data_IF_280145945266
#
_entry.id   IF_280145945266
#
_cell.length_a   1.000
_cell.length_b   1.000
_cell.length_c   1.000
_cell.angle_alpha   90.00
_cell.angle_beta   90.00
_cell.angle_gamma   90.00
#
_symmetry.space_group_name_H-M   'P 1'
#
loop_
_entity.id
_entity.type
_entity.pdbx_description
1 polymer ?
#
# COMPACT_ATOMS: atom_id res chain seq x y z
N UNK A 1 -8.51 10.16 2.29
CA UNK A 1 -8.75 9.56 3.98
C UNK A 1 -8.60 9.95 5.25
N UNK A 2 -9.74 10.90 5.81
CA UNK A 2 -8.74 11.59 7.39
C UNK A 2 -8.13 10.31 8.38
N UNK A 3 -6.87 10.94 9.04
CA UNK A 3 -6.50 9.88 9.83
C UNK A 3 -6.90 9.65 10.59
N UNK A 4 -7.95 10.58 11.84
CA UNK A 4 -9.40 10.02 12.43
C UNK A 4 -9.91 9.17 12.01
N UNK A 5 -10.76 8.97 10.99
CA UNK A 5 -11.25 7.81 10.81
C UNK A 5 -10.62 6.64 10.50
N UNK A 6 -9.46 6.50 9.72
CA UNK A 6 -8.34 5.39 10.02
C UNK A 6 -8.19 4.83 11.58
N UNK A 7 -7.90 5.69 12.61
CA UNK A 7 -7.92 5.73 13.77
C UNK A 7 -9.21 4.70 14.71
N UNK A 8 -10.05 5.08 14.08
CA UNK A 8 -11.83 4.44 14.62
C UNK A 8 -12.11 3.33 14.16
N UNK A 9 -11.28 2.55 13.48
CA UNK A 9 -11.46 1.70 12.44
C UNK A 9 -11.15 0.46 13.00
N UNK A 10 -11.78 -0.63 13.50
CA UNK A 10 -10.93 -1.73 13.73
C UNK A 10 -9.64 -2.39 12.69
N UNK A 11 -8.80 -3.19 13.54
CA UNK A 11 -7.32 -3.39 12.53
C UNK A 11 -7.70 -4.46 11.32
N UNK A 12 -8.90 -5.04 11.58
CA UNK A 12 -9.73 -5.98 10.50
C UNK A 12 -9.98 -5.29 9.08
N UNK A 13 -10.88 -4.13 9.36
CA UNK A 13 -11.14 -3.20 8.83
C UNK A 13 -10.30 -2.20 8.09
N UNK A 14 -8.93 -2.14 9.15
CA UNK A 14 -8.03 -1.13 8.03
C UNK A 14 -7.10 -2.08 6.94
N UNK A 15 -6.84 -3.38 7.34
CA UNK A 15 -6.80 -3.96 6.33
C UNK A 15 -7.07 -4.56 5.21
N UNK A 16 -8.69 -4.85 5.07
CA UNK A 16 -9.33 -4.80 4.24
C UNK A 16 -9.49 -2.89 3.27
N UNK A 17 -9.79 -2.31 4.11
CA UNK A 17 -9.38 -1.16 3.25
C UNK A 17 -8.42 -0.70 2.37
N UNK A 18 -7.05 -1.27 3.49
CA UNK A 18 -5.53 -1.36 2.49
C UNK A 18 -5.16 -2.11 1.02
N UNK A 19 -6.24 -2.99 1.31
CA UNK A 19 -6.76 -3.97 0.31
C UNK A 19 -6.65 -3.66 -0.81
N UNK A 20 -8.20 -2.86 -0.82
CA UNK A 20 -8.97 -2.21 -2.10
C UNK A 20 -8.62 -0.91 -2.16
N UNK A 21 -7.73 -0.35 -1.19
CA UNK A 21 -6.74 1.06 -1.89
C UNK A 21 -5.43 0.42 -2.69
N UNK A 22 -4.95 -0.84 -2.74
CA UNK A 22 -3.96 -1.30 -3.70
C UNK A 22 -4.41 -2.00 -4.73
N UNK A 23 -6.06 -2.76 -5.04
CA UNK A 23 -6.35 -2.69 -6.44
C UNK A 23 -6.79 -1.29 -7.29
N UNK A 24 -6.93 0.11 -6.07
CA UNK A 24 -7.75 0.76 -6.90
C UNK A 24 -6.00 1.52 -7.19
N UNK A 25 -5.32 1.53 -6.52
CA UNK A 25 -4.07 2.09 -7.30
C UNK A 25 -3.76 1.18 -8.24
N UNK A 26 -3.58 -0.16 -8.69
CA UNK A 26 -3.36 -0.80 -9.49
C UNK A 26 -3.83 -0.21 -10.76
N UNK A 27 -5.23 -0.45 -10.91
CA UNK A 27 -5.86 0.10 -11.64
C UNK A 27 -5.81 1.36 -12.39
N UNK A 28 -5.42 2.23 -11.65
CA UNK A 28 -5.03 3.95 -11.55
C UNK A 28 -3.98 3.49 -12.42
N UNK A 29 -2.88 2.49 -12.03
CA UNK A 29 -1.42 2.50 -12.87
C UNK A 29 -1.41 1.76 -14.36
N UNK A 30 -2.67 1.27 -14.27
CA UNK A 30 -2.95 0.27 -15.81
C UNK A 30 -3.42 1.34 -16.42
N UNK A 31 -4.37 1.84 -15.85
CA UNK A 31 -4.73 3.25 -16.98
C UNK A 31 -3.99 4.45 -16.93
N UNK A 32 -3.13 4.31 -15.80
CA UNK A 32 -1.75 5.72 -16.58
C UNK A 32 -0.98 5.02 -17.55
N UNK A 33 -1.02 3.91 -18.11
CA UNK A 33 -0.70 2.94 -19.28
C UNK A 33 -0.77 3.11 -20.38
N UNK A 34 -2.14 3.08 -20.49
CA UNK A 34 -3.38 2.78 -21.69
C UNK A 34 -3.65 4.49 -22.08
N UNK A 35 -3.54 4.95 -21.34
CA UNK A 35 -4.59 6.15 -21.40
C UNK A 35 -3.79 7.39 -20.52
N UNK A 36 -4.25 8.64 -21.22
CA UNK A 36 -4.10 9.77 -20.19
C UNK A 36 -4.94 9.86 -18.79
N UNK A 37 -4.08 10.01 -17.95
CA UNK A 37 -5.52 9.85 -16.67
C UNK A 37 -6.10 11.05 -16.49
N UNK A 38 -6.91 11.63 -16.58
CA UNK A 38 -7.79 12.70 -16.32
C UNK A 38 -7.67 13.23 -14.74
N UNK A 39 -6.87 12.55 -13.81
CA UNK A 39 -6.66 13.18 -12.93
C UNK A 39 -5.45 12.53 -11.92
N UNK A 40 -4.25 12.99 -12.51
CA UNK A 40 -2.90 12.34 -11.58
C UNK A 40 -3.31 12.64 -10.17
N UNK A 41 -3.44 13.51 -9.78
CA UNK A 41 -3.15 13.54 -8.38
C UNK A 41 -3.93 12.46 -7.55
N UNK A 42 -5.17 11.58 -8.34
CA UNK A 42 -5.62 10.42 -7.42
C UNK A 42 -4.60 9.57 -6.99
N UNK A 43 -3.50 9.27 -7.94
CA UNK A 43 -2.58 8.32 -8.01
C UNK A 43 -1.99 8.72 -6.54
N UNK A 44 -1.44 10.13 -5.90
CA UNK A 44 -0.78 10.45 -5.22
C UNK A 44 -1.77 10.67 -3.71
N UNK A 45 -3.05 10.88 -3.85
CA UNK A 45 -3.89 10.90 -2.95
C UNK A 45 -4.16 9.34 -2.61
N UNK A 46 -4.17 8.59 -3.30
CA UNK A 46 -3.91 6.77 -3.05
C UNK A 46 -2.88 6.16 -2.38
N UNK A 47 -1.60 6.70 -2.59
CA UNK A 47 -0.66 6.71 -2.37
C UNK A 47 -0.89 7.03 -0.75
N UNK A 48 -0.96 8.10 -0.72
CA UNK A 48 -0.49 8.67 1.09
C UNK A 48 -1.88 8.03 1.84
N UNK A 49 -3.13 7.48 1.55
CA UNK A 49 -4.08 6.65 2.21
C UNK A 49 -3.59 5.57 2.20
N UNK A 50 -2.83 4.89 1.65
CA UNK A 50 -2.51 3.79 1.87
C UNK A 50 -1.31 3.90 2.71
N UNK A 51 -0.22 4.91 2.89
CA UNK A 51 0.90 4.99 3.74
C UNK A 51 -0.31 5.46 5.13
N UNK A 52 -1.05 6.42 5.03
CA UNK A 52 -1.42 6.54 6.64
C UNK A 52 -2.28 5.73 7.31
N UNK A 53 -2.76 4.47 6.12
CA UNK A 53 -3.07 3.06 7.14
C UNK A 53 -1.93 2.37 7.37
N UNK A 54 -1.18 2.20 6.58
CA UNK A 54 0.21 1.98 7.25
C UNK A 54 0.46 2.00 8.64
N UNK A 55 1.07 3.45 8.48
CA UNK A 55 1.55 4.14 9.93
C UNK A 55 0.80 3.96 11.05
N UNK A 56 -0.96 3.94 10.69
CA UNK A 56 -1.98 3.59 12.02
C UNK A 56 -1.89 2.27 12.54
N UNK A 57 -1.10 1.02 11.29
CA UNK A 57 -1.31 -0.39 11.42
C UNK A 57 0.11 -0.74 12.49
N UNK A 58 1.19 -0.14 12.30
CA UNK A 58 2.48 -0.12 12.84
C UNK A 58 2.04 0.74 14.49
N UNK A 59 2.00 1.95 14.53
CA UNK A 59 1.30 2.61 15.90
C UNK A 59 0.61 1.09 16.70
N UNK A 60 -0.52 0.63 16.08
CA UNK A 60 -0.85 -0.61 16.45
C UNK A 60 -0.30 -1.85 17.30
N UNK A 61 1.04 -1.72 16.81
CA UNK A 61 2.34 -2.81 16.74
C UNK A 61 2.28 -4.06 15.93
N UNK A 62 1.46 -4.26 14.93
CA UNK A 62 1.54 -4.58 13.66
C UNK A 62 2.97 -4.96 12.98
N UNK A 63 3.99 -5.55 13.88
CA UNK A 63 4.77 -6.02 12.94
C UNK A 63 5.10 -6.60 11.83
N UNK A 64 4.19 -7.77 11.18
CA UNK A 64 3.79 -8.58 10.53
C UNK A 64 3.68 -8.30 9.24
N UNK A 65 3.56 -6.89 9.07
CA UNK A 65 3.73 -6.18 7.31
C UNK A 65 5.34 -6.05 7.42
N UNK A 66 6.28 -6.43 7.59
CA UNK A 66 8.08 -6.65 7.27
C UNK A 66 8.16 -8.11 6.93
N UNK A 67 7.62 -9.32 7.73
CA UNK A 67 7.94 -10.58 7.25
C UNK A 67 7.73 -10.88 5.47
N UNK A 68 6.63 -10.27 5.25
CA UNK A 68 6.53 -10.46 3.85
C UNK A 68 6.70 -9.66 2.70
N UNK A 69 7.50 -8.30 3.14
CA UNK A 69 8.83 -7.60 2.17
C UNK A 69 9.88 -8.07 2.41
N UNK A 70 10.16 -8.79 3.09
CA UNK A 70 11.69 -8.97 3.65
C UNK A 70 11.88 -10.33 2.85
N UNK A 71 10.97 -11.56 2.99
CA UNK A 71 10.92 -12.72 2.14
C UNK A 71 10.88 -12.31 0.53
N UNK A 72 10.60 -11.19 0.10
CA UNK A 72 10.41 -10.89 -1.51
C UNK A 72 11.46 -10.32 -2.02
N UNK A 73 12.61 -9.47 -0.48
CA UNK A 73 13.43 -8.90 -0.97
C UNK A 73 14.73 -9.48 -0.72
N UNK A 74 14.85 -10.87 0.15
CA UNK A 74 15.22 -11.85 0.49
C UNK A 74 15.42 -12.90 -0.86
N UNK A 75 14.72 -12.96 -1.51
CA UNK A 75 14.32 -14.00 -2.31
C UNK A 75 15.15 -13.04 -3.98
N UNK A 76 14.97 -11.44 -4.03
CA UNK A 76 15.79 -11.18 -5.59
C UNK A 76 17.17 -10.47 -4.99
N UNK A 77 17.66 -10.72 -3.74
CA UNK A 77 19.07 -10.52 -3.52
C UNK A 77 20.00 -11.68 -4.16
N UNK A 78 19.11 -12.89 -3.96
CA UNK A 78 19.94 -14.06 -3.88
C UNK A 78 19.90 -13.97 -5.92
N UNK A 79 19.64 -13.30 -6.60
CA UNK A 79 19.79 -13.51 -8.25
C UNK A 79 21.03 -12.47 -8.83
N UNK A 80 21.10 -11.93 -7.78
CA UNK A 80 22.29 -10.59 -8.05
C UNK A 80 23.71 -11.35 -7.69
N UNK A 81 24.09 -12.46 -7.05
CA UNK A 81 25.25 -12.80 -6.81
C UNK A 81 25.95 -13.56 -7.76
N UNK A 82 24.63 -14.03 -9.08
CA UNK A 82 24.96 -14.54 -10.18
C UNK A 82 25.20 -14.15 -11.58
N UNK A 83 26.30 -13.29 -10.98
CA UNK A 83 27.11 -12.37 -12.54
C UNK A 83 28.43 -12.12 -12.54
#
# INVERSE_FOLDING_TARGET
MKVSEIREMKTAEVYVELERLRRHLFDLRVQAVTEKLENPHQLIAVRRDIARGLTVLRERGETAIEQKQDHLEAMASSRRRAR
#
